data_IF_587809188234
#
_entry.id   IF_587809188234
#
_cell.length_a   1.000
_cell.length_b   1.000
_cell.length_c   1.000
_cell.angle_alpha   90.00
_cell.angle_beta   90.00
_cell.angle_gamma   90.00
#
_symmetry.space_group_name_H-M   'P 1'
#
loop_
_entity.id
_entity.type
_entity.pdbx_description
1 polymer ?
#
# COMPACT_ATOMS: atom_id res chain seq x y z
N UNK A 1 31.13 -3.15 22.51
CA UNK A 1 29.84 -3.09 23.22
C UNK A 1 29.58 -2.09 21.61
N UNK A 2 28.49 -2.60 20.94
CA UNK A 2 28.10 -1.93 19.60
C UNK A 2 26.67 -0.66 19.91
N UNK A 3 27.51 0.40 19.02
CA UNK A 3 26.69 1.52 19.39
C UNK A 3 25.01 1.35 18.57
N UNK A 4 24.26 1.32 19.18
CA UNK A 4 23.14 1.64 18.56
C UNK A 4 22.50 2.22 17.44
N UNK A 5 22.30 1.72 16.49
CA UNK A 5 21.75 2.67 15.14
C UNK A 5 20.46 2.66 14.66
N UNK A 6 19.65 2.96 15.69
CA UNK A 6 18.31 2.48 15.37
C UNK A 6 17.41 3.94 14.94
N UNK A 7 17.79 4.40 16.10
CA UNK A 7 17.01 5.82 15.05
C UNK A 7 17.64 6.71 14.02
N UNK A 8 18.68 6.49 13.48
CA UNK A 8 19.28 7.50 11.92
C UNK A 8 18.67 5.95 10.99
N UNK A 9 18.55 5.08 11.02
CA UNK A 9 18.44 4.26 10.15
C UNK A 9 16.53 4.65 9.67
N UNK A 10 16.00 4.49 10.61
CA UNK A 10 14.64 4.99 10.59
C UNK A 10 14.52 6.06 9.74
N UNK A 11 14.73 7.03 10.12
CA UNK A 11 14.78 8.31 9.46
C UNK A 11 15.14 8.18 8.23
N UNK A 12 16.16 7.99 7.91
CA UNK A 12 16.51 7.87 6.50
C UNK A 12 16.16 6.70 5.66
N UNK A 13 15.31 5.55 6.10
CA UNK A 13 14.14 4.64 5.48
C UNK A 13 12.55 5.82 5.11
N UNK A 14 12.40 5.83 6.02
CA UNK A 14 11.48 7.27 6.15
C UNK A 14 11.26 8.07 4.57
N UNK A 15 12.57 8.58 4.89
CA UNK A 15 12.92 9.96 3.80
C UNK A 15 12.96 9.03 2.34
N UNK A 16 13.68 7.75 2.41
CA UNK A 16 13.23 7.02 1.38
C UNK A 16 12.38 6.78 0.41
N UNK A 17 11.90 6.22 1.27
CA UNK A 17 9.83 5.90 0.79
C UNK A 17 9.28 6.43 0.35
N UNK A 18 9.55 8.12 1.37
CA UNK A 18 8.91 9.29 0.95
C UNK A 18 9.19 10.00 -0.66
N UNK A 19 10.73 10.03 -0.76
CA UNK A 19 11.29 10.20 -1.98
C UNK A 19 10.57 9.47 -2.96
N UNK A 20 10.37 7.74 -2.75
CA UNK A 20 9.91 6.83 -3.94
C UNK A 20 8.83 7.12 -4.37
N UNK A 21 7.86 7.78 -3.47
CA UNK A 21 6.45 7.85 -3.63
C UNK A 21 6.01 9.04 -4.60
N UNK A 22 6.99 9.86 -3.83
CA UNK A 22 6.79 11.69 -4.31
C UNK A 22 7.37 11.30 -5.94
N UNK A 23 8.11 10.48 -6.13
CA UNK A 23 9.05 10.42 -7.97
C UNK A 23 7.79 9.25 -8.20
N UNK A 24 6.91 8.66 -7.51
CA UNK A 24 6.16 7.83 -8.16
C UNK A 24 4.74 8.50 -8.89
N UNK A 25 4.57 9.51 -7.96
CA UNK A 25 3.61 10.33 -8.16
C UNK A 25 3.55 11.09 -9.34
N UNK A 26 4.39 11.90 -9.65
CA UNK A 26 5.25 13.01 -10.69
C UNK A 26 5.65 12.08 -11.97
N UNK A 27 5.75 10.40 -11.78
CA UNK A 27 6.53 9.85 -13.07
C UNK A 27 4.85 9.32 -13.85
N UNK A 28 3.74 9.42 -13.12
CA UNK A 28 2.11 9.42 -13.66
C UNK A 28 1.20 10.74 -14.37
N UNK A 29 0.59 10.20 -15.61
CA UNK A 29 0.08 11.60 -16.06
C UNK A 29 -0.47 12.29 -15.37
N UNK A 30 -0.85 13.37 -15.68
CA UNK A 30 -1.36 14.86 -14.90
C UNK A 30 -2.99 14.20 -14.68
N UNK A 31 -3.86 13.21 -14.91
CA UNK A 31 -5.07 12.82 -14.81
C UNK A 31 -4.49 12.61 -13.22
N UNK A 32 -4.06 11.44 -12.93
CA UNK A 32 -3.66 10.70 -12.13
C UNK A 32 -3.43 11.25 -11.00
N UNK A 33 -1.78 12.51 -11.00
CA UNK A 33 -1.48 12.74 -9.87
C UNK A 33 -2.60 13.67 -9.36
N UNK A 34 -3.49 13.97 -9.66
CA UNK A 34 -4.90 14.57 -8.81
C UNK A 34 -5.29 13.48 -8.06
N UNK A 35 -5.95 12.48 -8.43
CA UNK A 35 -6.28 11.24 -7.69
C UNK A 35 -5.06 10.43 -6.60
N UNK A 36 -4.07 10.52 -6.88
CA UNK A 36 -3.16 9.92 -6.12
C UNK A 36 -2.92 11.22 -5.43
N UNK A 37 -2.82 12.05 -4.68
CA UNK A 37 -2.70 13.69 -3.99
C UNK A 37 -3.79 12.87 -2.66
N UNK A 38 -5.11 12.11 -3.14
CA UNK A 38 -5.93 11.82 -1.86
C UNK A 38 -5.75 10.68 -1.45
N UNK A 39 -4.70 9.86 -1.94
CA UNK A 39 -4.36 8.57 -1.15
C UNK A 39 -3.51 8.58 -0.65
N UNK A 40 -3.46 7.07 0.51
CA UNK A 40 -2.34 7.14 1.32
C UNK A 40 -1.42 6.07 0.84
N UNK A 41 -0.46 6.07 0.95
CA UNK A 41 1.02 5.27 0.49
C UNK A 41 1.52 4.07 1.51
N UNK A 42 1.65 3.03 1.67
CA UNK A 42 2.32 2.24 2.37
C UNK A 42 3.45 0.88 1.61
N UNK A 43 4.41 0.56 2.20
CA UNK A 43 5.35 -0.94 2.21
C UNK A 43 4.77 -1.58 3.10
N UNK A 44 4.83 -3.02 2.89
CA UNK A 44 4.48 -3.82 3.80
C UNK A 44 4.92 -5.43 3.21
N UNK A 45 5.91 -6.18 3.62
CA UNK A 45 5.46 -7.49 3.25
C UNK A 45 4.10 -8.17 3.13
N UNK A 46 4.06 -8.72 2.00
CA UNK A 46 2.71 -10.32 2.15
C UNK A 46 2.84 -11.04 3.10
N UNK A 47 1.86 -11.95 3.57
CA UNK A 47 2.22 -13.49 4.30
C UNK A 47 3.13 -13.89 3.44
N UNK A 48 3.05 -14.21 1.72
CA UNK A 48 4.00 -14.75 1.77
C UNK A 48 6.01 -14.32 1.71
N UNK A 49 6.00 -13.06 2.39
CA UNK A 49 7.04 -12.11 2.38
C UNK A 49 7.59 -11.11 1.43
N UNK A 50 6.50 -11.29 0.22
CA UNK A 50 6.71 -10.12 -1.27
C UNK A 50 6.28 -8.72 -0.52
N UNK A 51 7.31 -8.13 -0.84
CA UNK A 51 7.25 -6.32 -0.31
C UNK A 51 5.83 -5.67 -1.66
N UNK A 52 5.44 -5.33 -1.04
CA UNK A 52 3.97 -4.67 -1.16
C UNK A 52 4.12 -3.57 -1.44
N UNK A 53 3.88 -2.85 -2.35
CA UNK A 53 3.76 -1.33 -2.13
C UNK A 53 1.66 -1.01 -2.20
N UNK A 54 1.71 -0.39 -1.17
CA UNK A 54 0.30 -0.15 -0.65
C UNK A 54 -0.51 0.92 -1.46
N UNK A 55 -1.66 1.27 -1.91
CA UNK A 55 -2.29 2.59 -2.35
C UNK A 55 -3.22 2.70 -1.66
N UNK A 56 -3.83 3.41 -0.65
CA UNK A 56 -5.06 3.11 -0.33
C UNK A 56 -5.69 4.56 -0.79
N UNK A 57 -6.89 4.20 -1.29
CA UNK A 57 -7.85 5.01 -1.83
C UNK A 57 -8.71 5.32 -0.37
N UNK A 58 -9.23 6.96 -0.56
CA UNK A 58 -10.25 7.13 -0.16
C UNK A 58 -11.92 6.53 0.09
N UNK A 59 -12.46 6.31 -1.34
CA UNK A 59 -13.28 5.66 -1.42
C UNK A 59 -13.13 4.61 -2.90
N UNK A 60 -14.26 3.95 -2.90
CA UNK A 60 -14.50 2.89 -4.20
C UNK A 60 -14.65 3.57 -5.35
N UNK A 61 -15.48 4.96 -5.54
CA UNK A 61 -14.77 5.64 -6.80
C UNK A 61 -13.33 5.98 -7.10
N UNK A 62 -12.89 6.65 -6.41
CA UNK A 62 -11.18 6.72 -6.75
C UNK A 62 -10.38 5.36 -6.93
N UNK A 63 -11.02 4.23 -6.36
CA UNK A 63 -9.84 2.88 -6.60
C UNK A 63 -10.44 2.28 -7.91
N UNK A 64 -12.00 2.81 -8.41
CA UNK A 64 -12.61 2.30 -9.79
C UNK A 64 -11.95 3.16 -11.01
N UNK A 65 -11.48 3.93 -10.65
CA UNK A 65 -11.02 5.41 -11.41
C UNK A 65 -9.34 4.83 -11.44
N UNK A 66 -8.70 4.74 -10.37
CA UNK A 66 -7.11 4.30 -10.54
C UNK A 66 -7.20 3.09 -11.38
N UNK A 67 -8.01 1.65 -11.12
CA UNK A 67 -8.11 0.44 -11.96
C UNK A 67 -8.10 0.77 -13.89
N UNK A 68 -8.38 1.72 -14.35
CA UNK A 68 -8.85 1.88 -15.33
C UNK A 68 -7.49 1.99 -15.47
N UNK A 69 -6.02 2.37 -15.17
CA UNK A 69 -4.61 3.16 -15.43
C UNK A 69 -3.67 2.09 -14.93
N UNK A 70 -4.40 1.10 -14.01
CA UNK A 70 -3.63 -0.13 -12.96
C UNK A 70 -2.57 -0.69 -13.85
N UNK A 71 -2.20 -0.98 -14.80
CA UNK A 71 -1.16 -1.70 -15.77
C UNK A 71 -0.32 -0.11 -15.90
N UNK A 72 -0.55 0.96 -16.15
CA UNK A 72 0.93 1.84 -16.04
C UNK A 72 1.19 2.42 -14.62
N UNK A 73 0.59 2.06 -13.68
CA UNK A 73 0.79 2.14 -12.01
C UNK A 73 1.41 0.82 -11.82
N UNK A 74 1.48 -0.50 -12.42
CA UNK A 74 2.05 -1.16 -12.09
C UNK A 74 3.72 -1.06 -12.84
N UNK A 75 3.86 -0.67 -13.99
CA UNK A 75 4.52 -0.52 -14.71
C UNK A 75 5.34 0.94 -14.11
N UNK A 76 4.99 1.77 -13.92
CA UNK A 76 5.59 2.75 -12.58
C UNK A 76 6.58 2.41 -11.71
N UNK A 77 5.51 1.10 -10.98
CA UNK A 77 6.17 0.65 -9.51
C UNK A 77 7.75 -0.01 -10.02
N UNK A 78 7.01 -0.48 -11.60
CA UNK A 78 8.08 -1.33 -12.05
C UNK A 78 9.93 -1.33 -11.70
N UNK A 79 9.71 0.10 -12.22
CA UNK A 79 10.67 0.37 -13.01
C UNK A 79 11.01 2.31 -11.59
N UNK A 80 10.36 1.93 -10.68
CA UNK A 80 10.51 3.42 -9.99
C UNK A 80 10.97 2.14 -8.51
N UNK A 81 10.46 1.03 -8.13
CA UNK A 81 10.85 0.38 -7.15
C UNK A 81 11.18 -0.75 -6.84
N UNK A 82 12.61 -1.18 -7.21
CA UNK A 82 13.18 -2.13 -6.96
C UNK A 82 12.73 -3.04 -6.05
N UNK A 83 12.59 -4.13 -6.26
CA UNK A 83 12.24 -5.28 -5.10
C UNK A 83 10.73 -5.24 -4.75
N UNK A 84 9.76 -4.18 -5.25
CA UNK A 84 8.47 -4.55 -4.94
C UNK A 84 7.97 -5.71 -5.75
N UNK A 85 7.56 -6.20 -5.68
CA UNK A 85 6.85 -7.42 -6.00
C UNK A 85 5.32 -7.60 -7.00
N UNK A 86 4.66 -6.82 -5.78
CA UNK A 86 3.25 -6.46 -6.22
C UNK A 86 2.39 -5.01 -5.46
N UNK A 87 2.01 -4.88 -6.41
CA UNK A 87 1.15 -3.34 -5.71
C UNK A 87 -0.31 -4.27 -5.42
N UNK A 88 -0.90 -3.41 -3.93
CA UNK A 88 -2.21 -3.40 -3.23
C UNK A 88 -3.23 -1.87 -4.07
N UNK A 89 -3.83 -2.34 -4.44
CA UNK A 89 -4.76 -1.15 -4.48
C UNK A 89 -6.24 -1.40 -3.03
N UNK A 90 -5.83 -0.41 -2.56
CA UNK A 90 -7.24 -0.63 -1.01
C UNK A 90 -8.19 0.57 -0.82
N UNK A 91 -9.00 -0.45 -0.60
CA UNK A 91 -10.03 1.00 -0.22
C UNK A 91 -10.23 1.66 1.63
N UNK A 92 -10.20 2.81 1.64
CA UNK A 92 -10.24 2.71 3.29
C UNK A 92 -11.31 2.62 3.71
N UNK A 93 -11.92 1.81 4.73
CA UNK A 93 -12.65 1.54 5.31
C UNK A 93 -13.47 3.22 5.39
N UNK A 94 -14.64 2.98 5.12
CA UNK A 94 -15.76 4.12 5.64
C UNK A 94 -15.53 4.26 7.07
N UNK A 95 -15.93 5.14 8.39
CA UNK A 95 -15.98 4.93 9.72
C UNK A 95 -17.69 4.07 9.34
N UNK A 96 -18.31 3.31 9.07
CA UNK A 96 -19.61 2.50 8.82
C UNK A 96 -20.03 2.48 10.29
N UNK A 97 -21.20 3.20 11.09
CA UNK A 97 -21.58 2.61 12.44
C UNK A 97 -22.64 1.45 11.45
N UNK A 98 -23.21 0.69 12.08
CA UNK A 98 -24.17 -0.52 12.05
C UNK A 98 -23.28 -1.54 11.19
N UNK A 99 -23.21 -2.85 11.70
CA UNK A 99 -24.24 -3.64 12.49
C UNK A 99 -23.53 -4.64 13.44
N UNK A 100 -23.89 -4.68 14.53
CA UNK A 100 -23.10 -5.34 15.43
C UNK A 100 -23.39 -7.24 14.98
N UNK A 101 -23.09 -8.32 14.91
CA UNK A 101 -23.62 -9.48 14.71
C UNK A 101 -24.01 -10.11 16.45
N UNK A 102 -24.89 -10.02 16.80
CA UNK A 102 -25.40 -10.26 18.04
C UNK A 102 -24.76 -11.71 18.65
N UNK A 103 -23.70 -11.81 19.42
CA UNK A 103 -22.88 -12.95 19.88
C UNK A 103 -22.57 -12.84 21.02
N UNK A 104 -23.80 -13.34 21.99
CA UNK A 104 -23.50 -13.20 23.67
C UNK A 104 -22.35 -13.98 23.90
N UNK A 105 -21.44 -13.90 24.67
CA UNK A 105 -20.96 -13.62 26.32
C UNK A 105 -19.74 -13.27 26.56
N UNK A 106 -19.73 -12.13 27.61
CA UNK A 106 -19.22 -12.14 28.59
C UNK A 106 -17.82 -12.19 28.74
N UNK A 107 -17.02 -11.11 28.59
CA UNK A 107 -16.15 -10.01 29.71
C UNK A 107 -15.29 -9.36 29.55
N UNK A 108 -15.20 -8.26 30.59
CA UNK A 108 -14.18 -7.22 30.43
C UNK A 108 -14.70 -5.59 29.42
N UNK A 109 -14.65 -4.51 30.25
CA UNK A 109 -14.90 -3.26 29.66
C UNK A 109 -13.72 -2.74 28.66
N UNK A 110 -12.73 -3.34 27.91
CA UNK A 110 -11.90 -2.63 26.93
C UNK A 110 -12.51 -2.48 25.67
N UNK A 111 -12.24 -1.11 25.36
CA UNK A 111 -12.73 -0.39 23.71
C UNK A 111 -12.86 -1.37 23.39
N UNK A 112 -13.58 -2.30 22.58
CA UNK A 112 -13.84 -3.58 21.49
C UNK A 112 -13.72 -2.37 20.45
N UNK A 113 -12.10 -2.33 19.92
CA UNK A 113 -11.93 -2.20 18.38
C UNK A 113 -12.51 -3.13 17.61
N UNK A 114 -13.37 -2.90 17.11
CA UNK A 114 -13.86 -3.65 15.53
C UNK A 114 -12.67 -3.13 14.55
N UNK A 115 -11.69 -4.12 14.25
CA UNK A 115 -10.69 -4.15 13.57
C UNK A 115 -11.70 -3.39 12.22
N UNK A 116 -11.52 -2.41 11.47
CA UNK A 116 -11.85 -1.88 10.11
C UNK A 116 -10.95 -2.70 9.17
N UNK A 117 -11.77 -4.00 8.71
CA UNK A 117 -11.24 -4.86 7.35
C UNK A 117 -11.31 -3.92 6.24
N UNK A 118 -9.86 -3.40 6.05
CA UNK A 118 -9.80 -2.86 4.40
C UNK A 118 -9.32 -3.97 3.60
N UNK A 119 -10.67 -3.96 2.52
CA UNK A 119 -10.18 -4.80 1.32
C UNK A 119 -9.21 -4.07 -0.02
N UNK A 120 -8.44 -4.91 -0.55
CA UNK A 120 -7.30 -4.37 -1.22
C UNK A 120 -7.39 -5.66 -2.57
N UNK A 121 -7.41 -4.89 -3.97
CA UNK A 121 -6.93 -5.88 -5.35
C UNK A 121 -5.35 -6.06 -4.98
N UNK A 122 -4.98 -7.14 -5.56
CA UNK A 122 -3.29 -7.35 -5.28
C UNK A 122 -3.00 -7.43 -6.82
N UNK A 123 -2.10 -6.72 -7.42
CA UNK A 123 -1.57 -6.88 -8.78
C UNK A 123 -0.28 -7.30 -8.63
N UNK A 124 0.45 -8.59 -9.14
CA UNK A 124 1.82 -8.90 -9.38
C UNK A 124 2.51 -7.81 -10.35
N UNK A 125 3.74 -7.07 -10.29
CA UNK A 125 4.91 -6.54 -10.32
C UNK A 125 5.73 -7.82 -11.08
N UNK A 126 5.47 -8.00 -12.66
CA UNK A 126 6.08 -9.19 -13.54
C UNK A 126 7.68 -8.47 -13.32
N UNK A 127 8.87 -9.01 -12.77
CA UNK A 127 10.27 -8.72 -13.34
C UNK A 127 10.15 -9.61 -14.41
N UNK A 128 10.59 -8.79 -15.11
CA UNK A 128 11.81 -9.51 -16.40
C UNK A 128 13.00 -10.36 -15.39
N UNK A 129 12.71 -11.46 -15.02
CA UNK A 129 13.66 -12.16 -15.02
C UNK A 129 14.62 -12.36 -16.12
N UNK A 130 16.26 -11.14 -16.31
CA UNK A 130 16.43 -11.72 -17.44
C UNK A 130 17.24 -13.13 -17.46
N UNK A 131 16.52 -14.03 -18.29
CA UNK A 131 17.30 -15.58 -18.21
C UNK A 131 18.61 -15.12 -18.34
N UNK A 132 19.33 -15.54 -17.62
CA UNK A 132 21.16 -16.28 -17.69
C UNK A 132 21.15 -16.70 -18.67
N UNK A 133 20.90 -16.83 -19.83
CA UNK A 133 21.65 -17.81 -20.68
C UNK A 133 22.69 -18.43 -20.08
N UNK A 134 22.87 -19.46 -19.70
CA UNK A 134 24.47 -20.27 -19.63
C UNK A 134 25.09 -20.89 -20.68
#
# INVERSE_FOLDING_TARGET
>A
MLSQPISDDRALSQSLYQALIERFRDALPLSNQSQLLTCSFGFAPSPTGVKTFFIVTPSLLAAEKLLLDIDQIVERVQTLMIGVGQVALCIQPQNNPVETPSSSSVCHPSATFHPEYMMCKIFPVNSPIPCLED
#
